data_IF_396845653443
#
_entry.id   IF_396845653443
#
_cell.length_a   1.000
_cell.length_b   1.000
_cell.length_c   1.000
_cell.angle_alpha   90.00
_cell.angle_beta   90.00
_cell.angle_gamma   90.00
#
_symmetry.space_group_name_H-M   'P 1'
#
loop_
_entity.id
_entity.type
_entity.pdbx_description
1 polymer ?
#
# COMPACT_ATOMS: atom_id res chain seq x y z
N UNK A 1 -64.78 -56.48 39.96
CA UNK A 1 -63.82 -55.63 40.64
C UNK A 1 -62.55 -56.27 39.70
N UNK A 2 -62.23 -54.92 38.31
CA UNK A 2 -60.96 -54.40 37.64
C UNK A 2 -60.36 -53.13 38.10
N UNK A 3 -59.75 -53.34 38.87
CA UNK A 3 -59.39 -51.99 39.72
C UNK A 3 -57.85 -51.81 39.10
N UNK A 4 -57.70 -50.39 38.29
CA UNK A 4 -57.03 -49.35 37.49
C UNK A 4 -55.50 -50.08 37.08
N UNK A 5 -55.41 -50.01 36.36
CA UNK A 5 -54.49 -49.79 35.63
C UNK A 5 -52.96 -48.73 36.31
N UNK A 6 -52.29 -49.36 36.52
CA UNK A 6 -50.85 -48.11 37.39
C UNK A 6 -50.58 -47.57 36.03
N UNK A 7 -50.76 -46.31 35.80
CA UNK A 7 -49.92 -45.91 34.21
C UNK A 7 -48.99 -45.23 34.85
N UNK A 8 -47.84 -45.71 35.08
CA UNK A 8 -46.54 -45.13 35.53
C UNK A 8 -46.20 -43.85 34.44
N UNK A 9 -45.68 -42.64 34.93
CA UNK A 9 -45.86 -41.24 34.51
C UNK A 9 -44.27 -41.43 34.24
N UNK A 10 -43.39 -41.37 33.37
CA UNK A 10 -42.25 -41.69 33.64
C UNK A 10 -41.79 -39.97 34.11
N UNK A 11 -40.49 -40.46 35.16
CA UNK A 11 -39.39 -39.97 35.45
C UNK A 11 -39.15 -38.95 34.56
N UNK A 12 -39.62 -37.42 34.64
CA UNK A 12 -38.76 -36.40 33.96
C UNK A 12 -37.90 -35.96 34.99
N UNK A 13 -36.62 -35.94 34.12
CA UNK A 13 -35.29 -35.32 35.26
C UNK A 13 -36.32 -33.84 35.33
N UNK A 14 -36.31 -32.87 36.67
CA UNK A 14 -36.61 -31.76 36.25
C UNK A 14 -35.79 -30.88 35.77
N UNK A 15 -36.12 -30.04 35.22
CA UNK A 15 -35.59 -28.52 34.63
C UNK A 15 -34.44 -28.03 35.48
N UNK A 16 -33.47 -27.77 35.31
CA UNK A 16 -32.13 -26.78 35.84
C UNK A 16 -33.02 -25.49 35.94
N UNK A 17 -32.91 -24.97 36.60
CA UNK A 17 -33.50 -23.14 37.33
C UNK A 17 -33.43 -22.41 35.64
N UNK A 18 -32.02 -22.91 35.27
CA UNK A 18 -32.01 -21.75 34.25
C UNK A 18 -32.58 -22.49 32.96
N UNK A 19 -32.78 -23.71 32.64
CA UNK A 19 -33.85 -24.15 32.15
C UNK A 19 -35.29 -23.84 32.03
N UNK A 20 -36.01 -23.85 33.49
CA UNK A 20 -36.93 -23.07 33.75
C UNK A 20 -37.35 -21.74 33.75
N UNK A 21 -36.16 -21.03 33.79
CA UNK A 21 -36.55 -19.64 33.35
C UNK A 21 -36.17 -19.28 31.97
N UNK A 22 -35.28 -20.09 31.19
CA UNK A 22 -35.70 -20.19 30.12
C UNK A 22 -36.69 -20.38 29.14
N UNK A 23 -37.55 -21.69 29.79
CA UNK A 23 -39.26 -21.81 29.34
C UNK A 23 -40.06 -21.01 30.11
N UNK A 24 -40.06 -20.42 30.67
CA UNK A 24 -40.79 -19.82 31.26
C UNK A 24 -41.26 -18.40 31.60
N UNK A 25 -39.58 -17.96 30.88
CA UNK A 25 -39.36 -15.95 31.02
C UNK A 25 -39.08 -15.95 28.79
N UNK A 26 -38.70 -17.09 28.43
CA UNK A 26 -37.62 -17.00 27.29
C UNK A 26 -36.29 -16.77 27.65
N UNK A 27 -35.23 -16.93 26.36
CA UNK A 27 -34.16 -16.10 26.07
C UNK A 27 -34.38 -14.75 26.23
N UNK A 28 -34.74 -14.31 27.28
CA UNK A 28 -35.44 -12.30 27.34
C UNK A 28 -35.25 -11.45 26.63
N UNK A 29 -36.19 -11.75 25.23
CA UNK A 29 -36.67 -10.96 24.50
C UNK A 29 -36.76 -9.30 25.34
N UNK A 30 -36.16 -8.37 24.80
CA UNK A 30 -36.39 -6.94 25.46
C UNK A 30 -37.04 -5.92 24.07
N UNK A 31 -36.96 -4.87 23.89
CA UNK A 31 -37.46 -3.88 23.20
C UNK A 31 -36.15 -3.08 22.96
N UNK A 32 -35.52 -3.38 21.66
CA UNK A 32 -34.05 -2.92 21.28
C UNK A 32 -34.79 -1.24 20.44
N UNK A 33 -34.15 -0.40 20.35
CA UNK A 33 -34.34 0.99 19.96
C UNK A 33 -34.11 0.71 18.59
N UNK A 34 -34.93 0.51 17.34
CA UNK A 34 -35.08 0.62 15.94
C UNK A 34 -34.44 -1.41 15.37
N UNK A 35 -34.95 -1.76 16.69
CA UNK A 35 -35.01 -3.51 16.32
C UNK A 35 -36.25 -3.76 16.44
N UNK A 36 -37.06 -3.41 17.37
CA UNK A 36 -38.19 -3.94 17.58
C UNK A 36 -38.24 -5.12 18.88
N UNK A 37 -39.51 -5.66 18.86
CA UNK A 37 -39.16 -6.47 20.12
C UNK A 37 -39.19 -8.16 19.73
N UNK A 38 -37.77 -8.78 20.60
CA UNK A 38 -37.23 -9.90 20.10
C UNK A 38 -36.29 -10.69 20.97
N UNK A 39 -35.85 -11.87 20.33
CA UNK A 39 -34.49 -12.16 21.30
C UNK A 39 -32.87 -11.07 20.59
N UNK A 40 -32.72 -11.15 21.67
CA UNK A 40 -31.24 -9.96 21.87
C UNK A 40 -30.13 -10.61 20.23
N UNK A 41 -30.08 -9.98 19.26
CA UNK A 41 -29.84 -10.85 18.01
C UNK A 41 -27.92 -10.74 18.81
N UNK A 42 -27.32 -11.73 18.26
CA UNK A 42 -26.20 -12.06 18.26
C UNK A 42 -25.22 -11.68 17.63
N UNK A 43 -24.80 -10.27 18.31
CA UNK A 43 -24.00 -9.24 18.03
C UNK A 43 -22.90 -9.73 18.01
N UNK A 44 -22.62 -9.92 19.26
CA UNK A 44 -21.24 -10.05 19.70
C UNK A 44 -20.04 -11.02 18.77
N UNK A 45 -20.34 -12.02 18.12
CA UNK A 45 -20.07 -13.23 17.79
C UNK A 45 -19.74 -12.66 16.10
N UNK A 46 -20.59 -12.01 15.01
CA UNK A 46 -20.84 -11.30 14.06
C UNK A 46 -19.91 -9.76 14.06
N UNK A 47 -20.01 -9.19 15.26
CA UNK A 47 -18.88 -8.25 15.42
C UNK A 47 -17.18 -8.72 15.71
N UNK A 48 -17.32 -9.41 16.35
CA UNK A 48 -15.84 -9.84 16.48
C UNK A 48 -14.93 -10.86 15.46
N UNK A 49 -16.18 -11.56 14.63
CA UNK A 49 -15.53 -12.23 13.58
C UNK A 49 -15.18 -11.23 11.88
N UNK A 50 -16.24 -9.99 12.00
CA UNK A 50 -15.86 -8.59 11.58
C UNK A 50 -14.25 -7.76 11.25
N UNK A 51 -14.47 -7.79 12.69
CA UNK A 51 -13.24 -7.04 13.20
C UNK A 51 -12.08 -7.80 13.39
N UNK A 52 -12.12 -8.76 13.19
CA UNK A 52 -10.48 -10.12 12.81
C UNK A 52 -10.92 -10.14 11.18
N UNK A 53 -11.72 -10.18 10.50
CA UNK A 53 -10.99 -9.71 9.06
C UNK A 53 -10.80 -8.86 8.67
N UNK A 54 -11.49 -7.30 9.27
CA UNK A 54 -10.76 -6.17 9.35
C UNK A 54 -9.22 -5.73 9.64
N UNK A 55 -8.87 -6.67 10.62
CA UNK A 55 -7.39 -6.88 11.32
C UNK A 55 -6.47 -7.59 10.27
N UNK A 56 -6.92 -8.63 9.72
CA UNK A 56 -6.27 -9.23 8.67
C UNK A 56 -6.43 -8.61 7.68
N UNK A 57 -7.21 -7.80 6.83
CA UNK A 57 -7.00 -7.38 5.88
C UNK A 57 -6.10 -6.00 5.68
N UNK A 58 -6.58 -5.11 6.90
CA UNK A 58 -5.40 -4.19 7.67
C UNK A 58 -4.08 -4.72 7.65
N UNK A 59 -3.72 -6.24 7.95
CA UNK A 59 -2.03 -6.37 7.70
C UNK A 59 -1.65 -6.52 7.05
N UNK A 60 -2.42 -7.23 5.78
CA UNK A 60 -2.10 -7.62 4.55
C UNK A 60 -1.99 -6.25 3.63
N UNK A 61 -2.77 -5.37 3.76
CA UNK A 61 -2.44 -4.07 3.43
C UNK A 61 -1.19 -3.09 3.20
N UNK A 62 -0.82 -3.13 5.33
CA UNK A 62 0.26 -2.57 5.34
C UNK A 62 1.50 -3.31 4.65
N UNK A 63 1.29 -4.72 4.67
CA UNK A 63 2.68 -5.56 3.96
C UNK A 63 2.76 -5.34 2.41
N UNK A 64 1.63 -4.92 1.88
CA UNK A 64 1.75 -4.56 0.38
C UNK A 64 2.15 -3.29 -0.01
N UNK A 65 1.83 -2.58 0.82
CA UNK A 65 2.38 -1.14 1.04
C UNK A 65 3.60 -1.25 1.34
N UNK A 66 4.02 -1.93 2.10
CA UNK A 66 5.88 -2.14 2.79
C UNK A 66 6.44 -2.39 1.48
N UNK A 67 6.14 -3.67 0.73
CA UNK A 67 6.07 -3.94 -0.22
C UNK A 67 6.66 -3.10 -1.76
N UNK A 68 5.48 -2.68 -1.82
CA UNK A 68 4.94 -1.43 -2.89
C UNK A 68 6.15 -0.61 -2.79
N UNK A 69 6.22 -0.18 -1.15
CA UNK A 69 7.58 1.49 -0.78
C UNK A 69 8.73 0.66 -1.19
N UNK A 70 9.29 -0.23 -0.72
CA UNK A 70 10.64 -0.44 -0.90
C UNK A 70 10.86 -0.88 -2.50
N UNK A 71 9.70 -1.34 -3.57
CA UNK A 71 10.35 -1.22 -4.79
C UNK A 71 10.10 -0.28 -5.41
N UNK A 72 9.87 0.97 -5.18
CA UNK A 72 9.71 2.02 -5.17
C UNK A 72 11.15 2.49 -5.23
N UNK A 73 11.64 2.72 -3.66
CA UNK A 73 12.44 2.87 -3.26
C UNK A 73 13.80 2.26 -4.02
N UNK A 74 14.22 1.22 -4.88
CA UNK A 74 14.97 0.31 -5.28
C UNK A 74 14.64 0.75 -6.41
N UNK A 75 13.62 0.90 -7.46
CA UNK A 75 14.02 1.89 -8.82
C UNK A 75 14.15 3.48 -8.90
N UNK A 76 14.29 4.18 -7.81
CA UNK A 76 14.17 5.71 -7.78
C UNK A 76 15.79 5.30 -7.40
N UNK A 77 16.93 4.37 -6.46
CA UNK A 77 18.15 4.32 -7.13
C UNK A 77 18.75 4.03 -8.07
N UNK A 78 18.14 3.29 -8.58
CA UNK A 78 18.60 2.67 -9.56
C UNK A 78 18.68 3.90 -10.88
N UNK A 79 17.48 4.75 -10.98
CA UNK A 79 17.16 6.05 -11.80
C UNK A 79 18.15 7.21 -11.47
N UNK A 80 18.73 7.22 -9.93
CA UNK A 80 19.48 8.70 -9.78
C UNK A 80 20.56 8.04 -10.06
N UNK A 81 20.91 6.68 -9.82
CA UNK A 81 22.30 6.50 -10.41
C UNK A 81 22.64 6.58 -12.11
N UNK A 82 21.30 6.20 -13.23
CA UNK A 82 21.53 6.55 -14.41
C UNK A 82 21.45 7.89 -14.68
N UNK A 83 20.80 8.56 -14.23
CA UNK A 83 20.95 10.14 -14.40
C UNK A 83 22.10 10.43 -13.88
N UNK A 84 22.75 10.09 -13.15
CA UNK A 84 24.42 10.59 -12.44
C UNK A 84 25.29 9.97 -13.86
N UNK A 85 25.02 8.88 -14.47
CA UNK A 85 25.59 8.61 -14.92
C UNK A 85 25.96 9.50 -16.55
N UNK A 86 24.58 9.29 -16.85
CA UNK A 86 23.78 10.59 -18.21
C UNK A 86 24.62 11.87 -17.86
N UNK A 87 24.71 12.58 -16.85
CA UNK A 87 25.04 13.90 -16.39
C UNK A 87 26.35 13.54 -16.98
N UNK A 88 26.96 12.82 -16.42
CA UNK A 88 28.45 12.61 -16.39
C UNK A 88 29.15 12.69 -17.71
N UNK A 89 28.15 12.03 -18.95
CA UNK A 89 28.58 11.80 -20.11
C UNK A 89 28.46 12.87 -20.90
N UNK A 90 27.11 13.69 -20.27
CA UNK A 90 26.90 15.34 -21.19
C UNK A 90 28.20 16.34 -20.92
N UNK A 91 28.43 16.00 -19.54
CA UNK A 91 29.47 16.42 -19.49
C UNK A 91 30.89 16.25 -20.18
N UNK A 92 31.08 15.07 -20.30
CA UNK A 92 32.11 15.19 -20.80
C UNK A 92 32.14 15.75 -22.49
N UNK A 93 31.11 15.05 -23.25
CA UNK A 93 31.09 15.91 -23.93
C UNK A 93 30.40 17.07 -24.43
N UNK A 94 30.10 17.61 -23.64
CA UNK A 94 30.27 19.16 -23.64
C UNK A 94 31.91 19.90 -23.07
N UNK A 95 32.61 19.36 -22.68
CA UNK A 95 34.20 19.88 -23.12
C UNK A 95 34.49 19.46 -24.20
N UNK A 96 34.30 18.54 -24.27
CA UNK A 96 35.27 18.15 -26.17
C UNK A 96 34.72 19.20 -26.96
N UNK A 97 33.34 19.13 -27.22
CA UNK A 97 33.00 20.35 -27.76
C UNK A 97 33.56 21.60 -27.99
N UNK A 98 33.30 22.21 -26.51
CA UNK A 98 34.39 23.47 -25.83
C UNK A 98 35.60 23.02 -26.48
N UNK A 99 36.55 22.16 -26.54
CA UNK A 99 38.03 21.79 -26.75
C UNK A 99 38.01 22.05 -28.58
N UNK A 100 36.88 21.47 -29.25
CA UNK A 100 37.00 21.32 -30.74
C UNK A 100 36.80 22.63 -31.07
N UNK A 101 35.81 23.53 -30.64
CA UNK A 101 35.54 24.68 -30.63
C UNK A 101 36.90 25.76 -30.86
N UNK A 102 37.23 26.10 -29.83
CA UNK A 102 38.71 26.15 -29.50
C UNK A 102 39.42 26.28 -30.14
N UNK A 103 39.91 25.45 -30.64
CA UNK A 103 40.91 24.86 -31.76
C UNK A 103 40.58 25.50 -33.09
N UNK A 104 39.50 25.42 -33.53
CA UNK A 104 38.77 25.52 -34.76
C UNK A 104 39.09 27.10 -34.95
N UNK A 105 38.48 28.18 -33.76
CA UNK A 105 39.14 29.43 -33.31
C UNK A 105 40.39 29.50 -33.49
N UNK A 106 41.12 29.07 -33.19
CA UNK A 106 43.01 29.31 -33.03
C UNK A 106 43.44 29.21 -34.20
N UNK A 107 43.06 28.09 -34.80
CA UNK A 107 42.65 28.31 -36.39
C UNK A 107 42.35 28.64 -37.51
N UNK A 108 41.57 29.38 -36.94
CA UNK A 108 40.84 30.88 -38.65
C UNK A 108 42.05 31.82 -37.82
N UNK A 109 42.22 32.17 -36.41
CA UNK A 109 43.40 33.38 -36.11
C UNK A 109 44.22 32.92 -37.06
N UNK A 110 44.74 31.81 -36.64
CA UNK A 110 46.42 32.11 -37.11
C UNK A 110 45.74 32.59 -38.98
N UNK A 111 45.31 31.54 -39.59
CA UNK A 111 44.92 31.70 -40.63
C UNK A 111 44.90 33.45 -41.33
N UNK A 112 44.06 34.34 -40.31
CA UNK A 112 43.93 35.67 -40.34
C UNK A 112 44.86 36.33 -40.51
N UNK A 113 46.04 35.94 -39.45
CA UNK A 113 47.78 36.25 -39.17
C UNK A 113 47.97 36.12 -39.95
N UNK A 114 48.51 35.45 -40.79
CA UNK A 114 49.47 34.60 -42.47
C UNK A 114 48.68 35.60 -42.99
N UNK A 115 47.29 35.87 -43.40
CA UNK A 115 46.69 36.67 -44.61
C UNK A 115 46.98 37.88 -44.36
N UNK A 116 47.10 38.88 -43.28
CA UNK A 116 46.80 39.73 -42.97
C UNK A 116 48.63 40.70 -42.88
N UNK A 117 49.55 39.77 -42.35
CA UNK A 117 50.69 40.13 -42.14
C UNK A 117 51.38 39.50 -43.60
N UNK A 118 51.47 39.44 -44.62
CA UNK A 118 51.74 39.43 -45.44
C UNK A 118 51.46 40.32 -46.65
N UNK A 119 51.10 41.69 -46.13
CA UNK A 119 51.23 42.29 -47.52
C UNK A 119 52.65 42.79 -47.54
N UNK A 120 52.96 42.55 -48.61
CA UNK A 120 54.42 43.24 -49.08
C UNK A 120 54.19 44.64 -49.01
N UNK A 121 54.96 45.15 -48.24
CA UNK A 121 56.02 46.71 -47.80
C UNK A 121 56.42 47.08 -49.55
N UNK A 122 55.62 47.78 -50.20
CA UNK A 122 55.99 47.87 -51.58
C UNK A 122 56.85 49.42 -51.05
N UNK A 123 58.36 49.29 -50.97
CA UNK A 123 58.93 50.14 -50.45
C UNK A 123 59.89 50.92 -51.79
N UNK A 124 59.64 52.05 -52.44
CA UNK A 124 60.10 53.00 -53.29
C UNK A 124 61.32 52.42 -53.78
#
# INVERSE_FOLDING_TARGET
MRDLRARSVPEENPMTIDEIVDNVLGTRSGYINGLGYGPKPNTTTTTKRRTAELEDALRRAKEDAAIAQHGLQERLNVAETEVANQQIQIQTLTSELGTLRARQEEILNEMKRQFIGSSPSSED
#
